data_IF_382917660484
#
_entry.id   IF_382917660484
#
_cell.length_a   1.000
_cell.length_b   1.000
_cell.length_c   1.000
_cell.angle_alpha   90.00
_cell.angle_beta   90.00
_cell.angle_gamma   90.00
#
_symmetry.space_group_name_H-M   'P 1'
#
loop_
_entity.id
_entity.type
_entity.pdbx_description
1 polymer ?
#
# COMPACT_ATOMS: atom_id res chain seq x y z
N UNK A 1 -6.70 19.82 21.43
CA UNK A 1 -8.07 20.70 22.09
C UNK A 1 -9.37 20.25 21.83
N UNK A 2 -9.94 20.02 22.87
CA UNK A 2 -11.26 19.12 22.52
C UNK A 2 -12.05 19.34 21.44
N UNK A 3 -12.53 18.47 21.23
CA UNK A 3 -13.58 19.20 19.68
C UNK A 3 -12.38 19.33 18.00
N UNK A 4 -11.22 19.14 18.18
CA UNK A 4 -10.91 19.34 17.14
C UNK A 4 -10.31 17.91 16.11
N UNK A 5 -11.20 16.69 16.81
CA UNK A 5 -11.29 15.45 16.39
C UNK A 5 -12.79 15.68 14.86
N UNK A 6 -12.83 15.08 14.08
CA UNK A 6 -14.47 14.71 13.28
C UNK A 6 -13.93 13.15 12.95
N UNK A 7 -15.31 12.38 12.95
CA UNK A 7 -15.74 10.98 12.06
C UNK A 7 -15.17 11.26 10.72
N UNK A 8 -14.53 11.04 9.96
CA UNK A 8 -14.70 11.22 8.52
C UNK A 8 -14.55 9.76 8.28
N UNK A 9 -15.11 9.63 6.89
CA UNK A 9 -15.62 8.13 6.45
C UNK A 9 -14.49 8.17 4.84
N UNK A 10 -13.55 7.63 4.97
CA UNK A 10 -12.15 6.81 3.81
C UNK A 10 -12.34 6.25 3.82
N UNK A 11 -11.97 6.07 2.38
CA UNK A 11 -11.81 4.51 1.54
C UNK A 11 -10.61 4.17 1.90
N UNK A 12 -10.94 2.66 2.29
CA UNK A 12 -9.66 2.00 2.92
C UNK A 12 -9.69 0.71 2.07
N UNK A 13 -8.34 0.29 1.38
CA UNK A 13 -7.81 -1.03 0.69
C UNK A 13 -6.86 -1.71 1.06
N UNK A 14 -7.21 -2.85 0.89
CA UNK A 14 -6.50 -3.99 1.46
C UNK A 14 -5.75 -4.56 -0.57
N UNK A 15 -4.57 -4.41 -0.79
CA UNK A 15 -4.20 -4.64 -2.06
C UNK A 15 -2.95 -5.76 -1.72
N UNK A 16 -3.07 -6.13 -3.27
CA UNK A 16 -2.04 -7.41 -3.37
C UNK A 16 -1.21 -7.20 -4.07
N UNK A 17 0.28 -7.65 -3.62
CA UNK A 17 1.53 -7.53 -3.63
C UNK A 17 2.22 -8.87 -4.50
N UNK A 18 2.55 -8.77 -6.01
CA UNK A 18 2.73 -10.00 -6.52
C UNK A 18 4.09 -10.41 -5.87
N UNK A 19 4.26 -11.63 -5.10
CA UNK A 19 5.66 -12.04 -5.41
C UNK A 19 6.08 -12.23 -6.13
N UNK A 20 7.64 -12.42 -5.99
CA UNK A 20 8.78 -12.57 -6.98
C UNK A 20 8.94 -14.27 -7.25
N UNK A 21 8.80 -14.78 -7.97
CA UNK A 21 9.42 -16.60 -7.81
C UNK A 21 10.94 -16.35 -8.11
N UNK A 22 11.64 -16.67 -7.26
CA UNK A 22 13.29 -16.54 -7.06
C UNK A 22 13.78 -17.93 -6.03
N UNK A 23 15.20 -17.67 -6.43
CA UNK A 23 15.31 -18.82 -5.27
C UNK A 23 14.99 -18.38 -3.92
N UNK A 24 14.83 -17.78 -3.43
CA UNK A 24 14.55 -17.15 -1.82
C UNK A 24 13.11 -17.40 -2.03
N UNK A 25 12.09 -17.07 -2.76
CA UNK A 25 10.89 -17.56 -2.51
C UNK A 25 10.03 -18.59 -2.95
N UNK A 26 10.61 -19.45 -3.63
CA UNK A 26 10.61 -20.65 -4.26
C UNK A 26 9.64 -21.26 -3.62
N UNK A 27 10.14 -21.61 -2.26
CA UNK A 27 9.54 -22.97 -1.13
C UNK A 27 8.26 -22.47 -1.38
N UNK A 28 7.99 -21.38 -1.32
CA UNK A 28 6.53 -20.54 -1.14
C UNK A 28 5.45 -20.38 -1.98
N UNK A 29 6.08 -21.27 -3.11
CA UNK A 29 5.23 -21.40 -4.85
C UNK A 29 4.82 -23.07 -4.91
N UNK A 30 5.29 -24.01 -3.87
CA UNK A 30 4.86 -25.00 -3.92
C UNK A 30 3.40 -25.50 -3.96
N UNK A 31 2.79 -26.07 -4.57
CA UNK A 31 1.53 -26.28 -4.64
C UNK A 31 0.45 -24.72 -5.38
N UNK A 32 0.88 -23.85 -5.62
CA UNK A 32 0.10 -22.18 -5.79
C UNK A 32 -0.12 -22.67 -7.20
N UNK A 33 -1.89 -22.49 -7.47
CA UNK A 33 -2.54 -22.17 -8.49
C UNK A 33 -1.92 -20.63 -8.85
N UNK A 34 -2.03 -20.26 -10.12
CA UNK A 34 -2.19 -18.98 -10.49
C UNK A 34 -1.39 -17.89 -9.81
N UNK A 35 -1.35 -16.88 -9.44
CA UNK A 35 -0.25 -16.16 -8.40
C UNK A 35 -0.04 -16.17 -7.32
N UNK A 36 1.47 -15.83 -6.56
CA UNK A 36 0.92 -15.76 -4.96
C UNK A 36 1.26 -14.15 -4.62
N UNK A 37 0.33 -13.83 -3.78
CA UNK A 37 0.43 -12.16 -3.54
C UNK A 37 0.54 -12.36 -2.00
N UNK A 38 1.21 -11.40 -1.10
CA UNK A 38 1.10 -10.68 0.36
C UNK A 38 0.09 -10.06 0.14
N UNK A 39 -1.11 -10.09 1.05
CA UNK A 39 -2.43 -8.83 1.48
C UNK A 39 -1.65 -7.81 2.48
N UNK A 40 -1.75 -6.65 2.29
CA UNK A 40 -1.30 -5.63 2.94
C UNK A 40 -2.45 -4.68 3.06
N UNK A 41 -3.17 -3.44 4.18
CA UNK A 41 -4.40 -3.07 4.14
C UNK A 41 -3.45 -1.62 4.63
N UNK A 42 -4.48 -0.73 3.90
CA UNK A 42 -4.11 0.36 4.38
C UNK A 42 -5.39 1.65 4.07
N UNK A 43 -5.45 2.47 5.50
CA UNK A 43 -5.98 3.75 4.91
C UNK A 43 -6.10 4.73 4.48
N UNK A 44 -4.80 4.93 3.56
CA UNK A 44 -4.17 5.88 3.19
C UNK A 44 -3.94 5.56 1.37
N UNK A 45 -5.11 5.29 0.83
CA UNK A 45 -4.64 4.30 -0.70
C UNK A 45 -3.44 5.25 -1.79
N UNK A 46 -3.32 6.58 -1.24
CA UNK A 46 -2.55 7.70 -1.78
C UNK A 46 -1.52 7.86 -1.48
N UNK A 47 -0.97 6.87 -0.43
CA UNK A 47 0.54 6.23 -0.05
C UNK A 47 1.36 5.18 -0.79
N UNK A 48 0.20 4.40 -1.20
CA UNK A 48 0.35 3.44 -2.21
C UNK A 48 1.89 3.78 -3.59
N UNK A 49 1.63 4.45 -3.94
CA UNK A 49 3.00 4.44 -4.64
C UNK A 49 4.07 5.08 -4.35
N UNK A 50 4.06 5.26 -3.31
CA UNK A 50 5.14 5.10 -2.62
C UNK A 50 5.95 4.38 -1.00
N UNK A 51 5.26 3.13 -1.87
CA UNK A 51 5.49 1.75 -1.05
C UNK A 51 6.88 1.50 -1.69
N UNK A 52 7.70 0.98 -0.80
CA UNK A 52 9.18 0.15 -0.90
C UNK A 52 9.08 -0.80 -0.14
N UNK A 53 8.70 -1.32 0.74
CA UNK A 53 9.00 -2.70 1.75
C UNK A 53 7.36 -2.86 2.21
N UNK A 54 7.19 -4.07 2.61
CA UNK A 54 6.01 -4.42 3.54
C UNK A 54 6.80 -5.46 4.52
N UNK A 55 6.62 -4.82 6.17
CA UNK A 55 7.09 -5.68 7.04
C UNK A 55 5.79 -6.92 7.65
N UNK A 56 6.73 -7.68 8.22
CA UNK A 56 5.97 -8.88 8.40
C UNK A 56 6.77 -9.18 10.13
N UNK A 57 5.57 -9.34 11.05
CA UNK A 57 5.85 -9.58 12.68
C UNK A 57 6.72 -11.00 13.07
N UNK A 58 7.54 -10.78 14.12
CA UNK A 58 8.89 -11.55 13.90
C UNK A 58 7.88 -13.00 14.48
N UNK A 59 6.73 -12.69 15.31
CA UNK A 59 6.31 -14.25 15.90
C UNK A 59 5.13 -14.07 15.92
N UNK A 60 4.61 -13.75 14.53
CA UNK A 60 3.49 -13.40 13.95
C UNK A 60 3.48 -14.88 13.21
N UNK A 61 2.00 -15.71 13.00
CA UNK A 61 2.12 -16.81 12.61
C UNK A 61 1.08 -16.15 10.90
N UNK A 62 1.67 -16.57 10.13
CA UNK A 62 1.19 -16.75 8.30
C UNK A 62 0.83 -18.12 8.11
N UNK A 63 -0.47 -17.78 7.10
CA UNK A 63 -0.89 -18.46 6.14
C UNK A 63 -1.18 -18.45 5.07
N UNK A 64 -1.09 -19.72 3.88
CA UNK A 64 -1.61 -19.56 2.42
C UNK A 64 -2.80 -19.58 2.22
N UNK A 65 -3.86 -18.91 1.91
CA UNK A 65 -4.76 -19.33 1.48
C UNK A 65 -5.30 -19.03 -0.57
N UNK A 66 -5.28 -20.28 -0.56
CA UNK A 66 -5.78 -20.48 -1.82
C UNK A 66 -7.24 -19.81 -2.35
N UNK A 67 -7.73 -19.03 -3.16
CA UNK A 67 -9.02 -18.02 -3.39
C UNK A 67 -8.84 -17.94 -4.75
N UNK A 68 -10.18 -17.01 -4.83
CA UNK A 68 -10.21 -16.06 -6.27
C UNK A 68 -10.01 -14.63 -6.08
N UNK A 69 -9.42 -13.87 -6.67
CA UNK A 69 -9.54 -12.81 -6.44
C UNK A 69 -11.22 -12.25 -6.58
N UNK A 70 -11.82 -11.21 -5.28
CA UNK A 70 -12.93 -11.45 -5.42
C UNK A 70 -13.60 -10.48 -6.29
N UNK A 71 -12.40 -9.31 -7.30
CA UNK A 71 -13.50 -8.97 -8.29
C UNK A 71 -13.24 -9.32 -9.65
N UNK A 72 -11.60 -9.83 -9.77
CA UNK A 72 -11.59 -10.25 -11.51
C UNK A 72 -11.61 -11.73 -11.50
N UNK A 73 -12.04 -12.41 -10.70
CA UNK A 73 -12.23 -13.82 -10.46
C UNK A 73 -11.37 -15.00 -10.91
N UNK A 74 -10.03 -13.99 -10.90
CA UNK A 74 -8.83 -14.73 -11.42
C UNK A 74 -8.49 -16.06 -9.88
N UNK A 75 -7.97 -17.10 -10.24
CA UNK A 75 -7.55 -17.89 -9.10
C UNK A 75 -5.85 -17.70 -8.73
N UNK A 76 -6.23 -17.61 -7.38
CA UNK A 76 -4.52 -16.99 -6.88
C UNK A 76 -4.63 -17.76 -5.23
N UNK A 77 -3.28 -17.40 -5.08
CA UNK A 77 -2.97 -17.62 -3.56
C UNK A 77 -2.48 -16.31 -2.74
N UNK A 78 -2.86 -16.04 -1.74
CA UNK A 78 -2.88 -15.07 -0.97
C UNK A 78 -2.15 -15.36 0.42
N UNK A 79 -1.52 -14.46 0.72
CA UNK A 79 -0.42 -14.24 2.25
C UNK A 79 -0.72 -13.59 3.16
N UNK A 80 -1.42 -13.65 4.64
CA UNK A 80 -1.93 -12.64 5.61
C UNK A 80 -1.33 -13.74 6.93
N UNK A 81 -1.72 -13.39 8.17
CA UNK A 81 -2.04 -13.50 9.32
C UNK A 81 -2.77 -14.51 9.50
N UNK A 82 -2.27 -15.53 9.97
CA UNK A 82 -3.29 -16.96 10.44
C UNK A 82 -5.05 -16.24 11.24
N UNK A 83 -4.56 -15.47 12.47
CA UNK A 83 -5.17 -14.60 13.29
C UNK A 83 -6.36 -14.19 12.41
N UNK A 84 -6.11 -13.27 11.70
CA UNK A 84 -6.92 -12.50 11.04
C UNK A 84 -7.57 -13.06 9.36
N UNK A 85 -7.18 -13.94 9.15
CA UNK A 85 -8.18 -14.75 8.11
C UNK A 85 -9.21 -14.87 8.03
N UNK A 86 -9.84 -15.12 9.33
CA UNK A 86 -11.51 -14.98 9.38
C UNK A 86 -12.08 -13.56 9.04
N UNK A 87 -11.54 -12.60 9.00
CA UNK A 87 -12.03 -10.85 8.97
C UNK A 87 -11.73 -10.93 7.34
N UNK A 88 -11.15 -11.67 6.50
CA UNK A 88 -11.06 -11.25 4.89
C UNK A 88 -11.92 -12.46 4.55
N UNK A 89 -12.14 -14.02 5.06
CA UNK A 89 -12.81 -15.04 4.45
C UNK A 89 -13.84 -15.61 5.56
N UNK A 90 -14.64 -15.12 5.09
CA UNK A 90 -16.00 -14.99 6.31
C UNK A 90 -16.95 -16.66 5.72
N UNK A 91 -17.65 -17.07 7.21
CA UNK A 91 -18.51 -18.36 7.05
C UNK A 91 -19.23 -17.99 5.23
N UNK A 92 -19.35 -17.11 5.04
CA UNK A 92 -20.40 -16.61 3.60
C UNK A 92 -19.59 -17.32 2.86
N UNK A 93 -18.70 -17.41 2.60
CA UNK A 93 -17.26 -17.61 1.66
C UNK A 93 -17.09 -19.18 1.46
N UNK A 94 -17.65 -19.97 2.49
CA UNK A 94 -17.49 -21.57 2.79
C UNK A 94 -17.44 -22.07 1.31
N UNK A 95 -16.34 -23.00 1.09
CA UNK A 95 -16.35 -23.46 -0.10
C UNK A 95 -15.40 -22.98 -1.71
N UNK A 96 -15.24 -21.24 -1.39
CA UNK A 96 -14.74 -20.50 -2.30
C UNK A 96 -13.14 -20.24 -2.03
N UNK A 97 -12.75 -20.97 -0.55
CA UNK A 97 -11.71 -20.61 -0.31
C UNK A 97 -10.69 -22.12 0.43
N UNK A 98 -9.17 -22.16 0.53
CA UNK A 98 -9.07 -22.75 1.06
C UNK A 98 -7.30 -22.88 2.23
N UNK A 99 -7.79 -22.47 3.44
CA UNK A 99 -6.48 -22.24 4.48
C UNK A 99 -5.96 -23.49 4.00
N UNK A 100 -4.55 -23.36 3.92
CA UNK A 100 -3.44 -24.22 4.09
C UNK A 100 -2.98 -24.73 5.61
N UNK A 101 -2.66 -25.83 5.76
CA UNK A 101 -2.55 -26.20 7.38
C UNK A 101 -1.27 -25.74 7.62
N UNK A 102 0.16 -25.52 6.70
CA UNK A 102 1.31 -25.26 6.80
C UNK A 102 1.62 -23.50 7.06
N UNK A 103 1.80 -23.04 8.41
CA UNK A 103 2.14 -22.04 9.18
C UNK A 103 3.76 -21.78 9.14
N UNK A 104 3.72 -20.33 8.60
CA UNK A 104 5.24 -19.72 8.23
C UNK A 104 5.38 -18.48 9.34
N UNK A 105 6.48 -18.41 10.37
CA UNK A 105 6.69 -17.27 10.68
C UNK A 105 7.31 -16.40 9.98
N UNK A 106 7.04 -15.27 10.25
CA UNK A 106 7.36 -13.85 9.47
C UNK A 106 8.65 -13.83 8.90
N UNK A 107 9.63 -14.18 9.95
CA UNK A 107 11.29 -14.31 9.73
C UNK A 107 11.62 -14.98 8.21
N UNK A 108 10.42 -16.23 8.03
CA UNK A 108 10.49 -16.88 6.98
C UNK A 108 10.52 -16.32 5.27
N UNK A 109 9.84 -15.24 5.49
CA UNK A 109 9.91 -14.31 4.44
C UNK A 109 10.75 -13.03 4.18
N UNK A 110 11.76 -13.40 5.34
CA UNK A 110 12.37 -11.79 5.20
C UNK A 110 13.47 -11.81 3.90
N UNK A 111 13.30 -10.67 3.19
CA UNK A 111 14.15 -10.25 2.05
C UNK A 111 13.26 -10.83 0.96
N UNK A 112 12.21 -11.74 1.07
CA UNK A 112 11.62 -11.92 -0.18
C UNK A 112 10.98 -10.92 -1.36
N UNK A 113 10.86 -10.52 -1.95
CA UNK A 113 10.72 -9.49 -3.12
C UNK A 113 9.36 -9.78 -3.69
N UNK A 114 8.88 -8.79 -4.12
CA UNK A 114 7.53 -8.41 -4.80
C UNK A 114 7.98 -7.46 -5.27
N UNK A 115 7.04 -7.57 -6.70
CA UNK A 115 6.26 -6.44 -7.85
C UNK A 115 6.41 -5.16 -7.45
N UNK A 116 6.49 -4.72 -7.50
CA UNK A 116 5.81 -2.68 -7.43
C UNK A 116 4.46 -2.82 -7.93
N UNK A 117 3.57 -2.26 -6.64
CA UNK A 117 2.46 -2.35 -6.79
C UNK A 117 1.60 -1.47 -7.56
N UNK A 118 2.38 -0.15 -7.55
CA UNK A 118 2.17 1.13 -8.96
C UNK A 118 3.12 1.87 -8.90
N UNK A 119 3.84 1.24 -10.40
CA UNK A 119 5.26 1.51 -10.67
C UNK A 119 5.05 2.88 -11.61
N UNK A 120 4.58 3.99 -11.03
CA UNK A 120 4.75 5.29 -11.51
C UNK A 120 5.99 6.35 -11.64
N UNK A 121 7.13 5.75 -10.46
CA UNK A 121 8.32 6.29 -10.21
C UNK A 121 8.72 5.09 -9.77
N UNK A 122 9.84 4.58 -10.56
CA UNK A 122 11.17 3.97 -9.72
C UNK A 122 11.75 4.60 -8.83
N UNK A 123 12.17 3.77 -7.87
CA UNK A 123 13.21 4.63 -6.54
C UNK A 123 14.90 4.41 -7.33
N UNK A 124 15.27 4.61 -6.50
CA UNK A 124 16.97 5.52 -6.76
C UNK A 124 17.55 3.68 -6.08
N UNK A 125 17.37 3.17 -5.51
CA UNK A 125 17.90 2.45 -4.86
C UNK A 125 17.32 0.96 -4.77
N UNK A 126 17.50 0.28 -3.62
CA UNK A 126 17.07 -1.31 -3.31
C UNK A 126 15.68 -1.30 -2.62
N UNK A 127 14.82 -1.91 -3.32
CA UNK A 127 13.21 -1.74 -2.73
C UNK A 127 12.40 -2.99 -3.29
N UNK A 128 11.04 -2.90 -2.50
CA UNK A 128 10.26 -3.92 -2.88
C UNK A 128 10.47 -5.46 -2.71
N UNK A 129 10.90 -5.50 -0.86
CA UNK A 129 10.96 -6.71 -0.58
C UNK A 129 10.72 -7.01 1.21
N UNK A 130 10.27 -7.74 1.48
CA UNK A 130 9.74 -8.02 2.82
C UNK A 130 10.66 -7.97 4.03
N UNK A 131 10.28 -6.84 4.96
CA UNK A 131 11.14 -6.86 6.48
C UNK A 131 10.69 -7.28 7.64
N UNK A 132 11.31 -7.22 8.58
CA UNK A 132 10.67 -8.32 9.71
C UNK A 132 10.63 -6.75 10.79
N UNK A 133 9.65 -6.63 11.55
CA UNK A 133 9.62 -5.53 12.50
C UNK A 133 8.72 -5.87 13.63
N UNK A 134 9.17 -5.52 14.91
CA UNK A 134 8.42 -6.27 15.87
C UNK A 134 7.15 -5.09 16.14
N UNK A 135 6.84 -4.06 15.58
CA UNK A 135 5.69 -3.17 15.85
C UNK A 135 4.67 -4.04 15.12
N UNK A 136 4.39 -4.80 14.08
CA UNK A 136 3.44 -5.44 13.19
C UNK A 136 2.93 -5.81 14.08
N UNK A 137 1.62 -5.63 14.35
CA UNK A 137 0.41 -6.20 15.29
C UNK A 137 -0.71 -6.44 14.21
N UNK A 138 -1.81 -7.93 15.04
CA UNK A 138 -2.78 -8.55 14.52
C UNK A 138 -4.35 -7.94 15.16
N UNK A 139 -4.12 -6.80 15.95
CA UNK A 139 -5.51 -6.39 15.59
C UNK A 139 -6.49 -5.78 14.94
N UNK A 140 -5.67 -5.37 13.87
CA UNK A 140 -6.28 -5.12 12.29
C UNK A 140 -5.16 -5.50 11.13
N UNK A 141 -5.91 -5.30 10.23
CA UNK A 141 -5.38 -5.03 9.11
C UNK A 141 -5.15 -7.00 8.26
N UNK A 142 -4.05 -7.01 8.05
CA UNK A 142 -3.39 -8.33 7.25
C UNK A 142 -2.20 -9.09 8.47
N UNK A 143 -2.06 -8.09 9.12
CA UNK A 143 -0.56 -8.75 9.70
C UNK A 143 0.71 -8.34 9.00
N UNK A 144 0.46 -7.38 8.27
CA UNK A 144 1.59 -7.71 7.08
C UNK A 144 1.36 -5.76 6.85
N UNK A 145 2.84 -5.21 7.00
CA UNK A 145 2.28 -3.40 6.85
C UNK A 145 2.91 -3.29 5.66
N UNK A 146 1.98 -2.41 5.22
CA UNK A 146 2.42 -1.52 3.84
C UNK A 146 3.74 -0.34 4.05
N UNK A 147 4.85 -0.22 4.25
CA UNK A 147 5.89 0.66 4.60
C UNK A 147 6.24 1.85 3.00
N UNK A 148 6.06 2.66 3.33
CA UNK A 148 5.63 4.44 2.83
C UNK A 148 7.02 5.37 3.70
N UNK A 149 8.10 4.78 3.79
CA UNK A 149 9.37 5.84 4.60
C UNK A 149 9.00 7.24 3.96
N UNK A 150 8.65 7.82 2.63
CA UNK A 150 8.43 9.28 2.71
C UNK A 150 7.40 9.97 3.83
N UNK A 151 6.68 9.20 4.18
CA UNK A 151 5.28 10.10 4.37
C UNK A 151 5.39 9.24 6.19
N UNK A 152 5.86 8.23 6.87
CA UNK A 152 5.58 8.36 8.52
C UNK A 152 7.35 8.27 8.80
N UNK A 153 7.06 8.59 9.87
CA UNK A 153 8.58 8.75 10.66
C UNK A 153 8.84 7.41 11.09
N UNK A 154 7.60 6.56 11.88
CA UNK A 154 8.15 5.10 12.03
C UNK A 154 9.16 4.32 11.05
N UNK A 155 8.19 4.43 9.68
CA UNK A 155 8.56 3.86 8.42
C UNK A 155 9.54 4.18 7.56
N UNK A 156 10.53 5.25 7.98
CA UNK A 156 11.69 5.78 7.79
C UNK A 156 12.93 5.18 8.04
N UNK A 157 12.40 4.98 9.98
CA UNK A 157 13.20 4.05 10.59
C UNK A 157 13.71 2.89 10.11
N UNK A 158 12.38 1.96 10.12
CA UNK A 158 12.58 0.87 10.20
C UNK A 158 12.95 0.43 8.42
N UNK A 159 12.36 1.14 7.21
CA UNK A 159 13.37 1.58 6.40
C UNK A 159 14.66 1.16 6.21
N UNK A 160 15.33 2.44 6.61
CA UNK A 160 16.28 3.17 6.99
C UNK A 160 17.54 1.38 7.47
N UNK A 161 17.00 1.36 8.93
CA UNK A 161 17.70 0.30 9.41
C UNK A 161 17.89 -1.37 8.51
N UNK A 162 16.69 -1.31 7.91
CA UNK A 162 16.99 -2.68 6.62
C UNK A 162 17.33 -2.46 5.31
N UNK A 163 17.82 -1.75 5.28
CA UNK A 163 18.70 -1.08 3.52
C UNK A 163 17.67 -0.91 3.11
N UNK A 164 16.24 -0.20 3.10
CA UNK A 164 15.40 0.14 1.84
C UNK A 164 15.34 0.98 1.59
N UNK A 165 15.39 1.36 0.53
CA UNK A 165 15.86 2.71 -0.01
C UNK A 165 14.08 3.34 -0.42
N UNK A 166 13.80 4.68 0.00
CA UNK A 166 12.71 5.58 0.41
C UNK A 166 12.59 6.09 -0.94
N UNK A 167 10.93 5.82 -1.41
CA UNK A 167 11.21 6.32 -2.97
C UNK A 167 10.63 8.03 -2.96
N UNK A 168 11.44 8.71 -3.90
CA UNK A 168 11.62 10.72 -4.07
C UNK A 168 11.88 10.68 -5.20
N UNK A 169 11.15 11.51 -5.63
CA UNK A 169 11.15 11.96 -6.74
C UNK A 169 12.44 13.82 -7.09
N UNK A 170 12.68 13.60 -7.69
CA UNK A 170 13.95 14.97 -8.22
C UNK A 170 13.08 16.22 -8.78
N UNK A 171 12.85 17.73 -7.85
CA UNK A 171 11.89 18.34 -8.01
C UNK A 171 13.35 19.32 -9.16
N UNK A 172 12.88 20.36 -9.79
CA UNK A 172 13.86 20.83 -11.03
C UNK A 172 14.93 21.68 -10.34
N UNK A 173 14.83 22.16 -8.61
CA UNK A 173 16.25 22.56 -8.27
C UNK A 173 17.01 21.51 -7.67
N UNK A 174 16.89 20.19 -8.25
CA UNK A 174 17.87 18.67 -8.31
C UNK A 174 17.91 18.39 -6.95
N UNK A 175 16.48 18.68 -5.93
CA UNK A 175 16.39 18.24 -4.48
C UNK A 175 15.54 17.08 -4.53
N UNK A 176 15.80 16.03 -3.88
CA UNK A 176 14.87 14.90 -3.26
C UNK A 176 13.71 15.78 -2.83
N UNK A 177 12.54 14.90 -2.83
CA UNK A 177 11.50 15.40 -2.42
C UNK A 177 10.54 14.07 -2.42
N UNK A 178 9.47 14.22 -1.06
CA UNK A 178 7.91 13.13 -1.13
C UNK A 178 7.57 12.91 -2.85
N UNK A 179 6.39 11.93 -3.10
CA UNK A 179 5.83 12.13 -4.28
C UNK A 179 5.29 13.39 -3.81
N UNK A 180 4.43 13.83 -2.87
CA UNK A 180 3.46 15.01 -2.16
C UNK A 180 4.38 15.95 -1.84
N UNK A 181 4.44 16.93 -2.00
CA UNK A 181 4.65 18.40 -1.76
C UNK A 181 4.24 18.60 -0.19
N UNK A 182 4.66 19.97 0.42
CA UNK A 182 3.80 20.22 1.50
C UNK A 182 2.72 20.72 1.49
N UNK A 183 2.02 20.89 0.39
CA UNK A 183 0.87 21.58 0.26
C UNK A 183 -0.37 20.34 0.34
N UNK A 184 0.13 19.04 0.28
CA UNK A 184 -0.61 17.84 -0.02
C UNK A 184 -0.77 17.47 -1.78
N UNK A 185 0.14 18.13 -2.50
CA UNK A 185 -0.13 18.18 -4.08
C UNK A 185 0.77 17.16 -4.24
N UNK A 186 0.09 16.38 -5.06
CA UNK A 186 1.43 15.03 -6.17
C UNK A 186 2.12 16.21 -7.17
N UNK A 187 3.57 16.21 -7.00
CA UNK A 187 4.19 17.27 -7.89
C UNK A 187 3.75 16.65 -9.17
N UNK A 188 3.52 17.86 -10.22
CA UNK A 188 3.10 17.89 -11.35
C UNK A 188 4.44 17.21 -11.90
N UNK A 189 4.54 16.36 -13.32
CA UNK A 189 5.95 16.24 -14.08
C UNK A 189 6.86 17.48 -14.85
N UNK A 190 5.92 18.76 -15.04
CA UNK A 190 6.75 19.75 -15.26
C UNK A 190 7.56 20.25 -14.49
N UNK A 191 6.91 20.07 -13.01
CA UNK A 191 7.84 20.67 -11.59
C UNK A 191 8.78 19.57 -11.63
N UNK A 192 9.22 18.78 -12.07
CA UNK A 192 10.23 17.43 -12.01
C UNK A 192 11.44 17.83 -12.40
N UNK A 193 12.79 16.81 -11.95
CA UNK A 193 13.73 17.43 -13.21
C UNK A 193 13.82 16.89 -14.25
N UNK A 194 14.46 17.09 -15.66
CA UNK A 194 13.66 16.13 -16.96
C UNK A 194 14.15 15.03 -17.09
N UNK A 195 15.86 15.41 -16.52
CA UNK A 195 16.53 13.88 -16.55
C UNK A 195 15.84 12.87 -15.88
N UNK A 196 15.10 13.02 -14.44
CA UNK A 196 14.93 12.31 -13.63
C UNK A 196 13.35 11.57 -14.10
N UNK A 197 12.82 12.61 -14.81
CA UNK A 197 11.34 12.22 -15.45
C UNK A 197 11.58 11.03 -16.79
N UNK A 198 12.61 11.35 -17.27
CA UNK A 198 12.97 10.09 -18.58
C UNK A 198 13.15 8.80 -17.59
N UNK A 199 14.01 8.85 -16.63
CA UNK A 199 15.22 7.53 -16.51
C UNK A 199 14.17 7.24 -15.33
N UNK A 200 13.03 7.87 -14.92
CA UNK A 200 12.33 7.13 -13.33
C UNK A 200 11.00 7.02 -12.97
N UNK A 201 10.21 7.82 -14.37
CA UNK A 201 8.86 8.12 -14.42
C UNK A 201 8.29 7.63 -15.49
N UNK A 202 7.15 7.11 -15.33
CA UNK A 202 6.24 6.61 -16.32
C UNK A 202 5.45 7.42 -16.53
N UNK A 203 5.37 8.44 -17.44
CA UNK A 203 4.63 9.70 -17.30
C UNK A 203 3.22 9.63 -17.55
N UNK A 204 3.17 8.41 -18.34
CA UNK A 204 1.54 7.92 -18.64
C UNK A 204 0.92 7.71 -17.93
N UNK A 205 1.39 6.92 -16.75
CA UNK A 205 0.63 6.57 -15.65
C UNK A 205 0.64 7.54 -14.52
N UNK A 206 1.56 7.89 -14.40
CA UNK A 206 2.34 9.18 -13.14
C UNK A 206 0.89 10.20 -13.64
N UNK A 207 1.10 10.69 -15.22
CA UNK A 207 0.48 12.07 -15.49
C UNK A 207 -1.23 11.90 -15.06
N UNK A 208 -1.79 10.96 -15.01
CA UNK A 208 -3.51 10.91 -14.57
C UNK A 208 -3.19 11.37 -12.86
N UNK A 209 -2.45 11.14 -11.86
CA UNK A 209 -2.63 11.59 -10.62
C UNK A 209 -1.32 13.21 -10.16
N UNK A 210 -1.24 13.36 -11.33
CA UNK A 210 -0.21 14.55 -11.26
C UNK A 210 -1.03 16.06 -11.00
N UNK A 211 -0.78 16.48 -10.12
CA UNK A 211 -1.33 17.55 -9.46
C UNK A 211 -2.14 17.85 -8.82
N UNK A 212 -2.94 16.37 -8.60
CA UNK A 212 -3.89 15.83 -7.79
C UNK A 212 -3.97 16.30 -5.97
N UNK A 213 -4.76 16.93 -5.53
CA UNK A 213 -4.25 16.82 -3.42
C UNK A 213 -5.01 15.68 -3.39
N UNK A 214 -4.21 15.31 -1.94
CA UNK A 214 -4.28 13.80 -1.60
C UNK A 214 -5.56 13.58 -0.87
N UNK A 215 -6.36 14.90 -0.72
CA UNK A 215 -7.47 15.63 0.08
C UNK A 215 -8.41 16.33 -0.68
N UNK A 216 -9.21 15.85 -0.65
CA UNK A 216 -10.46 17.12 -1.67
C UNK A 216 -10.50 18.53 -1.08
N UNK A 217 -10.31 18.51 0.65
CA UNK A 217 -10.75 19.61 1.37
C UNK A 217 -9.26 20.36 1.12
N UNK A 218 -8.38 19.90 0.09
CA UNK A 218 -7.37 21.24 0.15
C UNK A 218 -7.38 21.46 -1.50
N UNK A 219 -8.40 21.81 -2.49
CA UNK A 219 -8.74 21.61 -3.71
C UNK A 219 -10.06 22.47 -3.52
N UNK A 220 -9.97 23.92 -3.47
CA UNK A 220 -11.33 24.39 -3.15
C UNK A 220 -11.80 24.58 -4.73
N UNK A 221 -11.48 24.42 -5.56
CA UNK A 221 -12.00 24.05 -7.21
C UNK A 221 -12.77 22.53 -7.12
N UNK A 222 -12.56 22.19 -6.36
CA UNK A 222 -13.70 20.69 -6.65
C UNK A 222 -15.03 20.53 -6.17
N UNK A 223 -16.03 19.92 -6.31
CA UNK A 223 -17.53 20.14 -5.83
C UNK A 223 -17.44 19.05 -4.84
N UNK A 224 -17.53 18.99 -3.84
CA UNK A 224 -17.84 18.60 -2.42
C UNK A 224 -17.78 17.30 -2.31
N UNK A 225 -18.91 16.38 -3.88
CA UNK A 225 -19.31 14.89 -4.19
C UNK A 225 -18.36 14.56 -4.46
N UNK A 226 -16.85 15.23 -5.46
CA UNK A 226 -15.84 14.52 -6.51
C UNK A 226 -15.15 13.72 -5.40
N UNK A 227 -14.76 12.67 -6.89
CA UNK A 227 -14.30 11.44 -6.57
C UNK A 227 -13.10 11.28 -5.78
N UNK A 228 -12.03 11.13 -4.58
CA UNK A 228 -11.55 11.22 -4.11
C UNK A 228 -10.11 10.68 -4.78
N UNK A 229 -8.72 10.86 -4.51
CA UNK A 229 -7.91 10.01 -4.80
C UNK A 229 -7.82 8.76 -4.32
N UNK A 230 -8.11 8.66 -2.90
CA UNK A 230 -8.10 7.38 -2.66
C UNK A 230 -9.14 6.42 -3.31
N UNK A 231 -10.37 6.89 -3.92
CA UNK A 231 -11.32 6.08 -4.40
C UNK A 231 -10.29 5.55 -5.47
N UNK A 232 -9.73 7.02 -6.69
CA UNK A 232 -9.55 6.58 -8.20
C UNK A 232 -8.31 5.15 -7.80
N UNK A 233 -7.24 5.66 -7.10
CA UNK A 233 -6.51 4.59 -7.01
C UNK A 233 -6.94 2.78 -6.43
N UNK A 234 -8.29 3.18 -5.37
CA UNK A 234 -8.34 1.81 -4.88
C UNK A 234 -9.17 1.18 -6.17
N UNK A 235 -9.60 2.09 -7.41
CA UNK A 235 -10.54 1.43 -8.34
C UNK A 235 -10.09 0.88 -9.30
N UNK A 236 -8.50 1.63 -9.66
CA UNK A 236 -7.26 1.48 -10.77
C UNK A 236 -6.54 0.21 -10.07
N UNK A 237 -6.48 0.23 -9.05
CA UNK A 237 -6.05 -1.12 -8.41
C UNK A 237 -7.21 -2.58 -8.71
N UNK A 238 -8.12 -2.26 -8.40
CA UNK A 238 -9.43 -3.17 -8.40
C UNK A 238 -9.44 -3.59 -10.31
N UNK A 239 -9.19 -2.75 -10.87
CA UNK A 239 -9.31 -3.11 -12.15
C UNK A 239 -8.65 -3.77 -12.94
N UNK A 240 -6.97 -3.81 -12.03
CA UNK A 240 -5.50 -4.19 -12.39
C UNK A 240 -5.21 -5.55 -11.97
N UNK A 241 -6.52 -6.00 -10.50
CA UNK A 241 -6.47 -7.25 -10.10
C UNK A 241 -5.65 -7.50 -8.89
N UNK A 242 -5.24 -6.24 -8.75
CA UNK A 242 -3.87 -6.07 -7.53
C UNK A 242 -5.06 -5.42 -5.92
N UNK A 243 -6.35 -5.32 -5.87
CA UNK A 243 -6.91 -5.19 -4.63
C UNK A 243 -7.98 -6.83 -4.76
N UNK A 244 -7.76 -6.69 -3.00
CA UNK A 244 -8.29 -7.87 -2.59
C UNK A 244 -10.06 -7.31 -2.08
N UNK A 245 -9.95 -5.81 -1.52
CA UNK A 245 -11.01 -5.94 -0.52
C UNK A 245 -10.87 -4.06 -0.49
N UNK A 246 -12.33 -3.49 -0.65
CA UNK A 246 -12.05 -2.07 -0.78
C UNK A 246 -13.12 -1.73 -0.06
N UNK A 247 -12.88 -1.00 0.82
CA UNK A 247 -14.43 -0.65 2.22
C UNK A 247 -14.03 1.23 2.24
N UNK A 248 -15.33 1.57 3.27
CA UNK A 248 -15.41 2.64 3.59
C UNK A 248 -15.34 2.36 4.91
N UNK A 249 -14.10 3.12 5.53
CA UNK A 249 -13.99 3.36 6.83
C UNK A 249 -14.14 4.13 7.92
N UNK A 250 -14.69 4.21 9.15
CA UNK A 250 -14.98 5.49 9.73
C UNK A 250 -14.11 5.48 10.74
N UNK A 251 -13.42 6.85 10.77
CA UNK A 251 -12.18 6.85 12.06
C UNK A 251 -11.99 8.41 12.61
N UNK A 252 -11.75 8.67 13.48
CA UNK A 252 -11.65 9.67 13.89
C UNK A 252 -10.22 10.92 13.43
N UNK A 253 -10.26 11.84 12.92
CA UNK A 253 -9.50 12.75 11.99
C UNK A 253 -9.33 13.97 12.70
N UNK A 254 -7.96 14.55 12.83
CA UNK A 254 -7.61 15.93 13.33
C UNK A 254 -8.04 17.15 12.32
N UNK A 255 -8.64 17.95 13.00
CA UNK A 255 -9.14 19.32 12.14
C UNK A 255 -8.69 20.54 12.80
N UNK A 256 -8.39 21.24 11.78
CA UNK A 256 -7.86 22.28 12.42
C UNK A 256 -9.37 23.61 12.69
N UNK A 257 -9.20 23.78 14.28
CA UNK A 257 -10.12 23.98 14.54
C UNK A 257 -10.64 25.75 14.14
N UNK A 258 -9.71 26.26 13.06
CA UNK A 258 -9.99 27.67 12.65
C UNK A 258 -10.78 27.38 11.54
N UNK A 259 -10.22 26.37 10.35
CA UNK A 259 -10.88 26.34 9.22
C UNK A 259 -11.46 25.17 9.01
N UNK A 260 -11.89 24.39 9.72
CA UNK A 260 -12.02 23.17 9.70
C UNK A 260 -12.03 22.33 8.55
N UNK A 261 -10.45 22.17 8.28
CA UNK A 261 -9.80 21.49 6.95
C UNK A 261 -9.52 20.45 7.82
N UNK A 262 -9.04 19.33 7.14
CA UNK A 262 -8.03 18.00 7.75
C UNK A 262 -6.55 18.39 7.96
N UNK A 263 -6.15 18.28 9.43
CA UNK A 263 -4.59 18.53 9.31
C UNK A 263 -3.74 17.83 9.32
#
# INVERSE_FOLDING_TARGET
QPGCYRDVKDTTCTAQFRVVRDERSERFFEGVEGELYFLAWTTTPWTLPSNTALAVGPAIDYVRVKCRNPYTDEAQTVILARELVPSYFTKKMEGTFEVEDRVYKGPEFEGVRYEQLLPWVRPMGDAFRVIVGDYVTTTDGTGIVHIAPTFGADDNRVAKQAGIAPLFVIDRAGKEQPMVDRTGKFFRIEELDPAFVERYVDAGKYGEYAGRYVKNAYDDTLAPDAPTLDVDIAVALKGAGMAFKIEKHVHSYPHCWRTDKPV
#
